data_IF_829636388169
#
_entry.id   IF_829636388169
#
_cell.length_a   1.000
_cell.length_b   1.000
_cell.length_c   1.000
_cell.angle_alpha   90.00
_cell.angle_beta   90.00
_cell.angle_gamma   90.00
#
_symmetry.space_group_name_H-M   'P 1'
#
loop_
_entity.id
_entity.type
_entity.pdbx_description
1 polymer ?
#
# COMPACT_ATOMS: atom_id res chain seq x y z
N UNK A 1 -6.39 -0.63 7.96
CA UNK A 1 -7.44 -1.12 7.40
C UNK A 1 -7.49 -0.76 6.17
N UNK A 2 -7.74 -2.44 5.14
CA UNK A 2 -8.31 -1.99 3.51
C UNK A 2 -9.30 -1.74 3.68
N UNK A 3 -9.48 -0.60 2.86
CA UNK A 3 -10.75 0.29 2.30
C UNK A 3 -11.32 0.00 1.94
N UNK A 4 -10.95 -0.37 0.06
CA UNK A 4 -11.68 -0.66 -0.52
C UNK A 4 -10.65 -1.89 -2.10
N UNK A 5 -11.06 -2.74 -2.23
CA UNK A 5 -10.59 -3.51 -3.52
C UNK A 5 -11.45 -3.51 -4.91
N UNK A 6 -10.76 -3.48 -5.65
CA UNK A 6 -11.27 -3.21 -6.90
C UNK A 6 -10.85 -3.77 -8.37
N UNK A 7 -11.14 -5.17 -8.78
CA UNK A 7 -10.66 -5.95 -10.28
C UNK A 7 -10.71 -4.95 -11.61
N UNK A 8 -9.81 -4.70 -12.53
CA UNK A 8 -9.90 -4.26 -13.19
C UNK A 8 -8.92 -4.96 -14.50
N UNK A 9 -9.16 -5.40 -15.36
CA UNK A 9 -8.19 -5.82 -16.61
C UNK A 9 -7.31 -6.70 -16.29
N UNK A 10 -7.67 -7.94 -15.52
CA UNK A 10 -6.54 -8.65 -14.73
C UNK A 10 -6.03 -8.34 -13.81
N UNK A 11 -6.03 -6.75 -13.02
CA UNK A 11 -5.38 -6.55 -12.26
C UNK A 11 -5.78 -6.04 -10.84
N UNK A 12 -5.55 -6.41 -10.12
CA UNK A 12 -6.53 -6.07 -8.76
C UNK A 12 -5.70 -4.67 -7.68
N UNK A 13 -6.48 -3.51 -7.37
CA UNK A 13 -6.24 -2.79 -6.75
C UNK A 13 -6.89 -3.07 -5.73
N UNK A 14 -6.09 -2.63 -4.65
CA UNK A 14 -6.33 -2.34 -3.26
C UNK A 14 -5.68 -1.04 -2.41
N UNK A 15 -7.21 -0.29 -1.65
CA UNK A 15 -6.61 1.09 -1.14
C UNK A 15 -6.72 0.20 0.65
N UNK A 16 -5.76 0.94 1.05
CA UNK A 16 -5.81 0.97 2.30
C UNK A 16 -5.53 2.52 3.10
N UNK A 17 -6.36 2.64 4.32
CA UNK A 17 -6.20 3.44 5.24
C UNK A 17 -4.83 3.27 6.47
N UNK A 18 -3.80 3.29 6.88
CA UNK A 18 -3.37 3.44 7.69
C UNK A 18 -2.95 4.80 8.60
N UNK A 19 -3.09 4.65 10.37
CA UNK A 19 -3.21 5.59 10.64
C UNK A 19 -1.86 5.06 12.32
N UNK A 20 -1.32 6.02 12.28
CA UNK A 20 -0.11 5.99 13.07
C UNK A 20 -0.89 6.40 14.37
N UNK A 21 -0.13 5.58 15.81
CA UNK A 21 -0.89 6.31 16.93
C UNK A 21 -0.43 7.63 17.76
N UNK A 22 -0.18 8.25 16.86
CA UNK A 22 1.05 9.59 17.14
C UNK A 22 -0.52 10.86 15.61
N UNK A 23 -1.74 9.69 14.98
CA UNK A 23 -2.52 10.34 14.41
C UNK A 23 -2.09 10.91 13.20
N UNK A 24 -0.56 10.45 12.75
CA UNK A 24 -0.41 10.05 11.39
C UNK A 24 -0.86 9.67 10.23
N UNK A 25 -1.27 9.74 8.72
CA UNK A 25 -2.32 9.23 8.08
C UNK A 25 -1.26 9.08 7.25
N UNK A 26 -1.44 7.22 6.32
CA UNK A 26 -0.65 7.20 4.70
C UNK A 26 -1.81 6.08 4.58
N UNK A 27 -2.25 6.58 3.00
CA UNK A 27 -2.64 6.09 1.83
C UNK A 27 -1.70 5.34 1.00
N UNK A 28 -2.07 4.12 0.64
CA UNK A 28 -1.85 3.29 0.08
C UNK A 28 -3.16 2.64 -1.25
N UNK A 29 -2.18 2.83 -2.53
CA UNK A 29 -2.86 1.89 -3.07
C UNK A 29 -1.42 0.69 -3.72
N UNK A 30 -1.65 -0.23 -3.66
CA UNK A 30 -1.20 -1.78 -3.94
C UNK A 30 -1.88 -2.27 -5.16
N UNK A 31 -0.61 -2.74 -6.22
CA UNK A 31 -1.40 -2.90 -7.46
C UNK A 31 -0.85 -4.43 -7.29
N UNK A 32 -1.46 -5.21 -8.10
CA UNK A 32 -0.94 -6.47 -8.02
C UNK A 32 -1.33 -7.19 -9.43
N UNK A 33 -0.40 -7.29 -10.47
CA UNK A 33 -0.64 -7.79 -11.90
C UNK A 33 -1.24 -9.62 -11.88
N UNK A 34 -2.11 -9.47 -12.68
CA UNK A 34 -2.22 -11.14 -12.66
C UNK A 34 -1.23 -11.63 -14.02
N UNK A 35 -0.58 -12.84 -13.75
CA UNK A 35 0.11 -13.38 -14.48
C UNK A 35 1.72 -12.76 -14.00
N UNK A 36 1.72 -11.72 -13.13
CA UNK A 36 3.33 -11.19 -12.83
C UNK A 36 3.45 -11.66 -11.28
N UNK A 37 4.75 -11.94 -10.61
CA UNK A 37 5.06 -11.80 -9.18
C UNK A 37 5.33 -10.05 -8.91
N UNK A 38 5.56 -8.86 -9.67
CA UNK A 38 5.23 -7.59 -9.73
C UNK A 38 4.38 -7.00 -8.94
N UNK A 39 4.64 -6.48 -8.01
CA UNK A 39 3.82 -5.57 -7.03
C UNK A 39 4.03 -4.02 -7.36
N UNK A 40 3.23 -3.12 -7.37
CA UNK A 40 3.38 -2.20 -7.89
C UNK A 40 2.56 -1.38 -6.26
N UNK A 41 3.32 -0.42 -5.55
CA UNK A 41 3.09 0.36 -4.34
C UNK A 41 2.95 1.80 -4.31
N UNK A 42 1.77 2.49 -4.30
CA UNK A 42 1.93 4.02 -4.52
C UNK A 42 1.52 4.27 -2.82
N UNK A 43 2.38 5.46 -2.30
CA UNK A 43 1.91 6.06 -1.11
C UNK A 43 1.67 7.09 -0.66
N UNK A 44 0.95 7.96 -0.20
CA UNK A 44 0.69 9.54 0.23
C UNK A 44 0.19 9.82 1.38
N UNK A 45 1.19 10.67 1.60
CA UNK A 45 1.24 11.18 3.15
C UNK A 45 1.45 13.12 3.18
N UNK A 46 1.03 13.82 4.00
CA UNK A 46 1.80 15.04 4.38
C UNK A 46 3.15 14.39 5.00
N UNK A 47 3.67 13.35 5.76
CA UNK A 47 4.49 13.33 6.54
C UNK A 47 5.63 12.30 5.65
N UNK A 48 7.27 12.96 4.61
CA UNK A 48 7.15 11.80 4.17
C UNK A 48 8.04 10.78 5.12
N UNK A 49 8.62 11.15 6.19
CA UNK A 49 9.28 10.27 6.42
C UNK A 49 8.57 8.39 7.17
N UNK A 50 6.72 9.09 7.54
CA UNK A 50 5.74 7.53 7.25
C UNK A 50 6.00 7.73 5.80
N UNK A 51 6.04 7.81 4.59
CA UNK A 51 6.28 7.03 3.28
C UNK A 51 7.29 6.22 3.33
N UNK A 52 8.15 6.36 4.08
CA UNK A 52 9.54 5.97 3.87
C UNK A 52 8.90 4.66 4.73
N UNK A 53 8.93 4.79 6.14
CA UNK A 53 8.72 3.80 6.87
C UNK A 53 7.74 3.09 6.63
N UNK A 54 6.69 3.38 6.11
CA UNK A 54 5.74 2.68 5.27
C UNK A 54 6.36 1.57 4.26
N UNK A 55 6.79 2.33 3.34
CA UNK A 55 7.06 1.18 2.16
C UNK A 55 8.17 0.19 2.63
N UNK A 56 9.20 0.40 3.46
CA UNK A 56 10.14 -1.10 4.21
C UNK A 56 8.99 -1.64 4.65
N UNK A 57 8.27 -1.27 5.72
CA UNK A 57 7.33 -1.93 6.05
C UNK A 57 6.44 -2.92 5.38
N UNK A 58 6.09 -2.89 4.16
CA UNK A 58 5.24 -3.54 3.23
C UNK A 58 6.43 -4.33 2.47
N UNK A 59 7.36 -4.18 2.55
CA UNK A 59 8.13 -5.20 1.97
C UNK A 59 8.53 -5.81 2.67
N UNK A 60 9.07 -5.82 4.01
CA UNK A 60 9.48 -6.69 5.06
C UNK A 60 8.20 -8.10 5.13
N UNK A 61 6.95 -7.17 5.42
CA UNK A 61 5.69 -7.86 5.42
C UNK A 61 5.24 -8.92 4.22
N UNK A 62 5.62 -8.25 2.94
CA UNK A 62 5.33 -9.23 1.90
C UNK A 62 6.31 -10.16 1.49
N UNK A 63 7.89 -10.12 1.60
CA UNK A 63 8.85 -10.73 1.68
C UNK A 63 9.23 -11.77 2.53
N UNK A 64 8.20 -12.04 3.69
CA UNK A 64 7.85 -13.39 4.79
C UNK A 64 6.77 -14.11 4.27
#
# INVERSE_FOLDING_TARGET
MTVARRSIEGQELLYHSIKYTNNIFVLSELKIHQGSTALTLSLKSRHIQAVANINEMFQLILSN
#
